data_IF_074829940853
#
_entry.id   IF_074829940853
#
_cell.length_a   1.000
_cell.length_b   1.000
_cell.length_c   1.000
_cell.angle_alpha   90.00
_cell.angle_beta   90.00
_cell.angle_gamma   90.00
#
_symmetry.space_group_name_H-M   'P 1'
#
loop_
_entity.id
_entity.type
_entity.pdbx_description
1 polymer ?
#
# COMPACT_ATOMS: atom_id res chain seq x y z
N UNK A 1 15.45 1.70 12.34
CA UNK A 1 15.44 3.37 12.22
C UNK A 1 15.42 3.90 13.48
N UNK A 2 15.58 3.39 14.55
CA UNK A 2 15.62 4.18 15.85
C UNK A 2 16.96 4.66 16.02
N UNK A 3 18.06 3.28 15.89
CA UNK A 3 19.26 3.69 16.12
C UNK A 3 20.07 4.82 15.60
N UNK A 4 19.09 5.07 14.01
CA UNK A 4 19.51 6.68 13.18
C UNK A 4 19.20 7.79 13.62
N UNK A 5 17.99 7.21 14.09
CA UNK A 5 16.95 8.81 14.78
C UNK A 5 18.60 8.96 16.01
N UNK A 6 18.72 8.34 16.78
CA UNK A 6 19.80 8.25 17.96
C UNK A 6 20.93 8.54 18.21
N UNK A 7 21.79 8.49 16.60
CA UNK A 7 23.09 8.06 16.18
C UNK A 7 23.84 7.17 17.26
N UNK A 8 23.02 6.56 17.72
CA UNK A 8 23.52 5.08 18.17
C UNK A 8 23.89 3.79 17.72
N UNK A 9 24.81 3.15 18.14
CA UNK A 9 24.78 1.55 17.50
C UNK A 9 23.78 0.73 17.58
N UNK A 10 23.37 -0.21 16.20
CA UNK A 10 22.22 -1.14 16.74
C UNK A 10 21.96 -2.12 17.88
N UNK A 11 22.93 -2.44 18.17
CA UNK A 11 23.45 -3.31 19.38
C UNK A 11 22.75 -2.64 20.33
N UNK A 12 23.16 -1.22 20.90
CA UNK A 12 22.43 -0.60 21.71
C UNK A 12 21.20 -0.05 21.66
N UNK A 13 20.02 -0.72 20.49
CA UNK A 13 19.18 -0.66 20.63
C UNK A 13 17.76 -2.09 20.64
N UNK A 14 17.30 -2.17 21.64
CA UNK A 14 16.71 -3.29 21.41
C UNK A 14 15.16 -2.59 21.37
N UNK A 15 14.33 -3.69 20.44
CA UNK A 15 12.93 -3.42 19.81
C UNK A 15 12.30 -4.51 20.54
N UNK A 16 11.56 -4.76 21.73
CA UNK A 16 10.58 -5.71 21.56
C UNK A 16 8.91 -5.33 21.24
N UNK A 17 8.81 -6.52 20.09
CA UNK A 17 6.83 -6.78 19.61
C UNK A 17 6.24 -7.19 20.64
N UNK A 18 5.13 -6.32 20.97
CA UNK A 18 4.40 -6.72 21.82
C UNK A 18 2.83 -7.03 21.51
N UNK A 19 1.97 -8.18 22.07
CA UNK A 19 0.86 -8.17 21.35
C UNK A 19 0.37 -6.41 20.53
N UNK A 20 -0.27 -6.89 19.30
CA UNK A 20 -1.05 -5.44 18.99
C UNK A 20 -2.45 -6.08 18.80
N UNK A 21 -3.67 -4.82 18.68
CA UNK A 21 -4.78 -4.74 18.44
C UNK A 21 -5.13 -4.91 17.07
N UNK A 22 -4.41 -5.28 16.01
CA UNK A 22 -4.87 -5.39 14.58
C UNK A 22 -3.22 -4.15 14.06
N UNK A 23 -3.15 -4.42 13.28
CA UNK A 23 -2.51 -3.26 12.23
C UNK A 23 -2.78 -3.05 10.67
N UNK A 24 -3.35 -4.36 10.27
CA UNK A 24 -3.25 -4.54 8.81
C UNK A 24 -2.38 -3.97 7.88
N UNK A 25 -1.35 -3.83 7.99
CA UNK A 25 -0.45 -3.11 7.26
C UNK A 25 -0.38 -1.32 7.55
N UNK A 26 -0.77 -0.67 8.56
CA UNK A 26 -0.98 0.67 9.13
C UNK A 26 0.11 0.76 10.08
N UNK A 27 0.70 -0.58 10.48
CA UNK A 27 1.73 -0.41 11.71
C UNK A 27 2.82 -0.74 10.86
N UNK A 28 3.58 -1.07 10.05
CA UNK A 28 4.79 -1.52 9.05
C UNK A 28 5.64 -0.18 8.82
N UNK A 29 4.79 0.79 8.36
CA UNK A 29 5.96 2.21 8.63
C UNK A 29 6.01 2.72 9.87
N UNK A 30 6.71 2.97 10.34
CA UNK A 30 7.39 3.66 11.69
C UNK A 30 6.24 4.85 12.52
N UNK A 31 5.85 4.75 13.62
CA UNK A 31 4.72 5.39 13.66
C UNK A 31 4.85 6.40 15.28
N UNK A 32 5.08 5.96 16.42
CA UNK A 32 5.12 6.13 17.62
C UNK A 32 6.87 6.30 18.66
N UNK A 33 7.68 5.09 17.54
CA UNK A 33 8.55 4.56 18.38
C UNK A 33 9.52 5.56 18.00
N UNK A 34 9.56 6.33 17.04
CA UNK A 34 10.98 7.57 16.82
C UNK A 34 10.71 8.71 18.25
N UNK A 35 9.66 9.30 18.37
CA UNK A 35 9.18 10.05 19.46
C UNK A 35 9.25 9.41 20.56
N UNK A 36 8.59 8.64 20.97
CA UNK A 36 9.36 7.77 22.11
C UNK A 36 10.65 7.11 22.32
N UNK A 37 11.31 7.11 21.54
CA UNK A 37 12.68 7.07 21.63
C UNK A 37 13.82 8.56 21.97
N UNK A 38 13.48 9.04 21.89
CA UNK A 38 14.10 10.64 21.59
C UNK A 38 13.53 11.14 22.43
N UNK A 39 12.25 11.21 23.04
CA UNK A 39 12.12 11.83 24.32
C UNK A 39 13.07 10.97 25.26
N UNK A 40 12.80 9.64 25.29
CA UNK A 40 13.33 8.76 26.55
C UNK A 40 14.83 9.12 26.18
N UNK A 41 15.45 9.07 25.47
CA UNK A 41 17.23 9.44 25.70
C UNK A 41 17.19 10.87 25.83
N UNK A 42 16.42 11.89 25.64
CA UNK A 42 16.91 12.95 25.84
C UNK A 42 16.61 13.47 27.64
N UNK A 43 15.45 12.76 28.15
CA UNK A 43 14.92 13.34 29.33
C UNK A 43 15.16 12.07 30.37
N UNK A 44 15.85 11.02 30.19
CA UNK A 44 16.75 10.04 30.79
C UNK A 44 15.85 9.39 31.55
N UNK A 45 14.25 9.28 31.83
CA UNK A 45 13.09 9.05 31.85
C UNK A 45 12.48 8.14 31.19
N UNK A 46 12.14 6.53 31.40
CA UNK A 46 10.56 5.95 30.52
C UNK A 46 9.52 6.89 29.95
N UNK A 47 9.94 6.90 29.12
CA UNK A 47 8.49 7.75 27.94
C UNK A 47 7.44 6.82 27.33
N UNK A 48 6.37 7.05 27.11
CA UNK A 48 4.92 6.04 26.52
C UNK A 48 4.47 7.24 25.41
N UNK A 49 4.47 7.02 24.43
CA UNK A 49 3.52 7.53 23.52
C UNK A 49 2.13 6.72 22.93
N UNK A 50 1.09 7.44 23.34
CA UNK A 50 -0.46 6.84 23.00
C UNK A 50 -0.56 8.18 22.06
N UNK A 51 -1.28 7.41 20.56
CA UNK A 51 -1.63 8.20 19.87
C UNK A 51 -3.78 8.76 20.49
N UNK A 52 -4.36 9.32 20.21
CA UNK A 52 -6.20 8.93 20.28
C UNK A 52 -6.62 8.94 18.65
N UNK A 53 -7.78 8.41 19.04
CA UNK A 53 -8.02 7.83 17.63
C UNK A 53 -8.05 8.94 16.20
N UNK A 54 -8.09 10.64 16.28
CA UNK A 54 -8.16 11.43 15.58
C UNK A 54 -6.72 10.93 15.03
N UNK A 55 -5.44 11.31 15.92
CA UNK A 55 -3.94 11.13 15.77
C UNK A 55 -3.91 10.36 15.05
N UNK A 56 -3.90 9.32 15.43
CA UNK A 56 -3.92 8.07 14.81
C UNK A 56 -4.26 7.95 13.34
N UNK A 57 -5.82 8.36 13.17
CA UNK A 57 -5.88 8.49 11.70
C UNK A 57 -5.11 10.12 10.95
N UNK A 58 -4.73 10.81 11.17
CA UNK A 58 -3.47 11.85 10.86
C UNK A 58 -2.22 10.91 10.21
N UNK A 59 -1.81 10.23 11.08
CA UNK A 59 -0.73 9.77 11.32
C UNK A 59 0.09 8.69 10.11
N UNK A 60 -1.19 7.44 10.50
CA UNK A 60 -0.65 6.42 9.96
C UNK A 60 -1.03 6.60 8.22
N UNK A 61 -0.51 5.69 7.45
CA UNK A 61 -0.72 5.34 6.29
C UNK A 61 -2.30 4.94 5.82
N UNK A 62 -2.19 5.57 4.52
CA UNK A 62 -4.04 5.21 4.22
C UNK A 62 -3.54 4.24 2.83
N UNK A 63 -4.56 3.62 2.60
CA UNK A 63 -4.43 3.17 1.06
C UNK A 63 -4.29 3.72 -0.23
N UNK A 64 -3.77 3.26 -1.17
CA UNK A 64 -3.75 4.21 -2.00
C UNK A 64 -4.87 4.13 -2.70
N UNK A 65 -4.96 5.20 -3.30
CA UNK A 65 -6.19 5.61 -4.10
C UNK A 65 -5.87 5.50 -5.91
N UNK A 66 -6.05 4.53 -6.74
CA UNK A 66 -5.88 4.59 -8.09
C UNK A 66 -6.93 4.64 -8.87
N UNK A 67 -6.32 5.12 -9.73
CA UNK A 67 -6.72 5.72 -11.38
C UNK A 67 -6.25 4.65 -11.98
N UNK A 68 -7.28 4.56 -13.20
CA UNK A 68 -7.12 3.14 -13.33
C UNK A 68 -8.17 3.14 -14.98
N UNK A 69 -6.74 2.93 -16.09
CA UNK A 69 -7.90 2.79 -17.18
C UNK A 69 -7.21 1.29 -17.69
N UNK A 70 -8.46 0.39 -17.83
CA UNK A 70 -8.21 -0.86 -18.77
C UNK A 70 -8.84 -1.73 -19.97
N UNK A 71 -8.45 -1.88 -20.40
CA UNK A 71 -8.83 -2.91 -21.77
C UNK A 71 -9.05 -4.19 -21.64
N UNK A 72 -9.92 -4.84 -21.94
CA UNK A 72 -10.41 -6.22 -21.98
C UNK A 72 -11.11 -6.40 -23.24
N UNK A 73 -10.23 -7.65 -23.02
CA UNK A 73 -10.83 -8.43 -24.72
C UNK A 73 -11.09 -9.54 -24.66
N UNK A 74 -12.16 -10.50 -25.28
CA UNK A 74 -12.02 -12.05 -25.48
C UNK A 74 -12.78 -12.37 -27.04
N UNK A 75 -12.78 -13.39 -27.51
CA UNK A 75 -13.09 -14.38 -28.51
C UNK A 75 -14.42 -14.19 -28.55
N UNK A 76 -15.18 -14.98 -29.39
CA UNK A 76 -16.89 -15.56 -29.98
C UNK A 76 -16.89 -16.81 -28.58
N UNK A 77 -16.05 -16.97 -28.33
CA UNK A 77 -16.27 -18.10 -27.06
C UNK A 77 -16.11 -17.65 -25.81
N UNK A 78 -15.86 -16.87 -25.36
CA UNK A 78 -15.72 -15.61 -24.27
C UNK A 78 -14.22 -15.93 -23.28
N UNK A 79 -13.51 -16.61 -24.21
CA UNK A 79 -12.04 -16.92 -23.83
C UNK A 79 -11.26 -15.22 -23.97
N UNK A 80 -11.01 -14.93 -22.89
CA UNK A 80 -10.22 -13.80 -22.92
C UNK A 80 -8.92 -14.07 -23.46
N UNK A 81 -8.94 -12.74 -24.15
CA UNK A 81 -7.66 -13.16 -25.37
C UNK A 81 -6.59 -11.69 -24.98
N UNK A 82 -6.80 -10.45 -24.30
CA UNK A 82 -5.71 -9.51 -23.97
C UNK A 82 -6.41 -8.72 -22.91
N UNK A 83 -5.34 -8.05 -21.96
CA UNK A 83 -5.44 -7.06 -21.32
C UNK A 83 -4.33 -6.01 -21.60
N UNK A 84 -4.76 -4.58 -21.32
CA UNK A 84 -3.80 -3.20 -21.04
C UNK A 84 -4.49 -2.87 -20.19
N UNK A 85 -3.53 -1.87 -19.16
CA UNK A 85 -3.94 -1.41 -18.02
C UNK A 85 -2.85 -0.23 -17.94
N UNK A 86 -2.95 1.19 -17.61
CA UNK A 86 -2.61 2.13 -17.22
C UNK A 86 -2.80 2.36 -16.17
N UNK A 87 -1.90 2.26 -14.55
CA UNK A 87 -2.16 2.38 -13.36
C UNK A 87 -1.45 3.67 -12.97
N UNK A 88 -1.89 4.55 -11.90
CA UNK A 88 -1.69 5.55 -11.62
C UNK A 88 -2.20 5.64 -10.26
N UNK A 89 -1.21 5.08 -9.00
CA UNK A 89 -1.43 5.32 -7.65
C UNK A 89 -0.80 6.09 -6.92
N UNK A 90 -1.65 7.38 -6.23
CA UNK A 90 -1.29 8.64 -5.39
C UNK A 90 -1.08 7.75 -4.33
N UNK A 91 1.01 8.18 -3.78
CA UNK A 91 1.40 7.81 -2.71
C UNK A 91 1.69 8.44 -1.43
N UNK A 92 0.56 9.61 -1.64
CA UNK A 92 0.92 10.85 -0.88
C UNK A 92 2.19 11.75 -0.50
N UNK A 93 2.66 12.17 0.58
CA UNK A 93 3.64 12.84 0.35
C UNK A 93 5.31 12.37 0.65
N UNK A 94 4.78 11.05 1.09
CA UNK A 94 6.38 10.04 1.03
C UNK A 94 6.21 8.14 0.24
N UNK A 95 7.03 8.23 0.20
CA UNK A 95 7.16 6.71 -0.57
C UNK A 95 6.61 5.80 0.06
N UNK A 96 6.65 5.22 1.54
CA UNK A 96 6.48 4.64 2.37
C UNK A 96 6.65 3.14 1.53
N UNK A 97 5.75 2.05 1.27
CA UNK A 97 5.83 0.97 0.21
C UNK A 97 4.88 1.43 -1.10
N UNK A 98 4.98 2.69 -1.19
CA UNK A 98 4.12 2.92 -3.05
C UNK A 98 4.43 2.41 -3.71
N UNK A 99 5.66 1.93 -4.37
CA UNK A 99 6.12 1.09 -5.61
C UNK A 99 5.06 -0.10 -5.32
N UNK A 100 5.92 -0.63 -4.11
CA UNK A 100 5.75 -1.72 -4.40
C UNK A 100 3.97 -2.42 -4.11
N UNK A 101 3.12 -1.22 -3.61
CA UNK A 101 1.69 -1.86 -3.95
C UNK A 101 1.14 -1.81 -5.12
N UNK A 102 2.27 -0.45 -5.99
CA UNK A 102 1.52 -0.65 -7.72
C UNK A 102 2.28 -1.56 -8.27
N UNK A 103 3.63 -2.05 -8.10
CA UNK A 103 4.20 -3.25 -8.43
C UNK A 103 3.27 -4.34 -7.98
N UNK A 104 2.72 -4.54 -6.64
CA UNK A 104 1.87 -6.02 -6.68
C UNK A 104 0.49 -6.04 -7.90
N UNK A 105 -0.13 -4.48 -7.89
CA UNK A 105 -1.38 -4.47 -8.78
C UNK A 105 -0.85 -4.63 -10.33
N UNK A 106 0.08 -4.31 -10.55
CA UNK A 106 0.51 -4.51 -11.84
C UNK A 106 0.65 -5.88 -12.08
N UNK A 107 1.32 -6.77 -11.08
CA UNK A 107 1.29 -8.61 -11.20
C UNK A 107 0.24 -9.22 -11.04
N UNK A 108 -1.00 -8.88 -10.62
CA UNK A 108 -2.49 -9.29 -10.20
C UNK A 108 -3.41 -8.77 -11.30
N UNK A 109 -3.43 -8.40 -12.56
CA UNK A 109 -4.01 -7.24 -13.14
C UNK A 109 -4.55 -8.41 -14.37
N UNK A 110 -4.31 -9.52 -14.42
CA UNK A 110 -5.22 -11.00 -14.80
C UNK A 110 -5.82 -11.63 -13.78
N UNK A 111 -5.78 -11.24 -12.38
CA UNK A 111 -6.79 -11.85 -11.47
C UNK A 111 -7.09 -13.59 -11.50
N UNK A 112 -7.89 -13.88 -11.64
CA UNK A 112 -7.89 -15.75 -11.37
C UNK A 112 -8.26 -16.30 -13.11
N UNK A 113 -7.21 -15.32 -14.38
CA UNK A 113 -7.93 -15.48 -15.41
C UNK A 113 -6.55 -15.90 -16.27
N UNK A 114 -6.95 -16.38 -17.17
CA UNK A 114 -5.76 -16.91 -18.14
C UNK A 114 -5.77 -16.17 -19.13
N UNK A 115 -4.89 -14.89 -19.33
CA UNK A 115 -5.03 -14.27 -20.53
C UNK A 115 -3.45 -13.81 -21.53
N UNK A 116 -3.53 -14.32 -22.24
CA UNK A 116 -2.10 -14.63 -23.08
C UNK A 116 -1.26 -13.48 -23.15
N UNK A 117 -2.20 -12.39 -23.92
CA UNK A 117 -1.45 -10.76 -23.82
C UNK A 117 -1.19 -10.10 -23.10
N UNK A 118 -0.74 -9.79 -22.26
CA UNK A 118 -0.61 -8.72 -21.66
C UNK A 118 0.36 -7.36 -21.52
N UNK A 119 -0.13 -6.38 -21.12
CA UNK A 119 0.56 -5.09 -21.43
C UNK A 119 0.05 -3.74 -20.16
N UNK A 120 1.26 -3.39 -19.57
CA UNK A 120 0.74 -3.25 -18.26
C UNK A 120 1.84 -1.70 -18.18
N UNK A 121 1.39 -0.55 -17.68
CA UNK A 121 2.07 0.26 -17.23
C UNK A 121 1.14 0.51 -15.65
N UNK A 122 2.26 0.16 -14.84
CA UNK A 122 1.90 0.80 -13.60
C UNK A 122 2.46 2.08 -12.77
N UNK A 123 2.25 3.05 -12.29
CA UNK A 123 2.79 4.47 -11.30
C UNK A 123 2.87 4.82 -10.18
N UNK A 124 3.54 4.62 -8.91
CA UNK A 124 3.33 5.47 -7.98
C UNK A 124 4.05 6.96 -7.99
N UNK A 125 2.75 7.93 -7.92
CA UNK A 125 3.09 9.36 -7.88
C UNK A 125 2.91 10.04 -6.46
N UNK A 126 4.31 10.68 -6.08
CA UNK A 126 3.92 11.72 -4.89
C UNK A 126 3.02 13.24 -5.30
N UNK A 127 1.99 13.22 -4.10
CA UNK A 127 1.26 14.40 -4.00
C UNK A 127 1.34 14.71 -2.55
N UNK A 128 0.87 15.75 -2.23
CA UNK A 128 0.87 16.43 -1.07
C UNK A 128 -0.41 15.89 0.12
N UNK A 129 -1.33 14.62 -0.72
CA UNK A 129 -2.10 13.98 0.38
C UNK A 129 -1.47 13.85 1.25
N UNK A 130 -1.91 12.46 2.20
CA UNK A 130 -1.66 11.99 3.06
C UNK A 130 -0.54 10.87 2.98
N UNK A 131 0.07 10.55 3.68
CA UNK A 131 1.10 9.42 2.99
C UNK A 131 0.30 8.15 2.71
N UNK A 132 0.61 7.25 1.52
CA UNK A 132 -0.34 6.02 1.60
C UNK A 132 0.63 4.82 1.75
N UNK A 133 0.63 4.06 2.21
CA UNK A 133 1.16 2.62 1.97
C UNK A 133 0.63 1.38 2.43
N UNK A 134 0.92 0.61 3.07
CA UNK A 134 0.67 -1.04 3.07
C UNK A 134 -1.24 -0.97 3.78
N UNK A 135 -1.68 -1.47 3.24
CA UNK A 135 -3.11 -1.68 3.48
C UNK A 135 -3.44 -3.09 3.41
N UNK A 136 -4.15 -4.28 4.52
CA UNK A 136 -4.56 -5.61 3.56
C UNK A 136 -5.05 -5.18 2.04
N UNK A 137 -4.72 -6.20 1.52
CA UNK A 137 -4.77 -6.58 0.13
C UNK A 137 -3.47 -5.95 -1.00
N UNK A 138 -3.00 -4.66 -0.67
CA UNK A 138 -1.70 -4.42 -1.27
C UNK A 138 -1.58 -4.07 -2.65
N UNK A 139 -2.67 -3.72 -3.12
CA UNK A 139 -3.05 -3.20 -4.26
C UNK A 139 -3.76 -3.68 -5.18
N UNK A 140 -3.68 -5.36 -4.93
CA UNK A 140 -4.47 -6.55 -5.78
C UNK A 140 -6.49 -6.05 -5.35
N UNK A 141 -6.98 -5.49 -4.23
CA UNK A 141 -8.15 -5.30 -4.11
C UNK A 141 -8.36 -4.20 -5.39
N UNK A 142 -7.81 -3.26 -5.63
CA UNK A 142 -7.64 -2.15 -6.51
C UNK A 142 -7.93 -3.04 -7.82
N UNK A 143 -6.85 -3.45 -8.09
CA UNK A 143 -6.85 -3.71 -9.65
C UNK A 143 -7.76 -5.18 -9.64
N UNK A 144 -8.16 -5.52 -8.91
CA UNK A 144 -8.88 -6.93 -8.94
C UNK A 144 -10.62 -6.34 -9.45
N UNK A 145 -10.92 -5.11 -8.75
CA UNK A 145 -12.06 -4.55 -8.88
C UNK A 145 -11.97 -3.85 -10.42
N UNK A 146 -11.03 -3.46 -10.78
CA UNK A 146 -11.06 -3.16 -11.91
C UNK A 146 -11.59 -4.00 -12.86
N UNK A 147 -10.38 -5.33 -13.23
CA UNK A 147 -10.69 -6.39 -13.67
C UNK A 147 -12.12 -6.78 -14.09
N UNK A 148 -12.46 -7.30 -12.61
CA UNK A 148 -14.21 -7.60 -12.34
C UNK A 148 -15.01 -7.48 -12.97
N UNK A 149 -14.83 -5.54 -13.01
CA UNK A 149 -15.47 -4.74 -13.83
C UNK A 149 -15.25 -4.68 -15.02
N UNK A 150 -14.57 -4.90 -15.85
CA UNK A 150 -14.61 -5.23 -16.67
C UNK A 150 -15.14 -6.61 -17.41
N UNK A 151 -14.82 -7.76 -16.54
CA UNK A 151 -15.37 -9.42 -16.88
C UNK A 151 -17.07 -8.75 -17.21
N UNK A 152 -17.59 -8.00 -15.99
CA UNK A 152 -19.00 -7.97 -15.96
C UNK A 152 -19.47 -7.21 -17.36
N UNK A 153 -18.43 -6.12 -17.76
CA UNK A 153 -18.62 -5.36 -18.75
C UNK A 153 -18.67 -5.98 -19.96
N UNK A 154 -17.86 -7.42 -20.01
CA UNK A 154 -18.16 -8.24 -21.76
C UNK A 154 -19.25 -9.09 -21.38
N UNK A 155 -19.73 -9.75 -20.27
CA UNK A 155 -20.82 -10.78 -20.22
C UNK A 155 -21.83 -9.80 -20.46
N UNK A 156 -22.37 -8.10 -20.46
CA UNK A 156 -23.28 -7.87 -21.15
C UNK A 156 -23.62 -7.20 -22.23
N UNK A 157 -22.47 -7.65 -23.17
CA UNK A 157 -21.88 -7.33 -24.48
C UNK A 157 -22.43 -8.63 -25.43
N UNK A 158 -23.04 -9.42 -24.99
CA UNK A 158 -23.26 -11.11 -24.90
C UNK A 158 -21.84 -11.75 -26.02
#
# INVERSE_FOLDING_TARGET
SISKILGLPSEKVVVVLMPNGGGFGGKEDISVQGHAALYSHLLQVPVRVALTRPESLCMHPKRHPMIMEMSLGCDENGKLTFVEADIIGDTGAYASVGMKVLERAAGHATSAYSIPIVKLRSRSVYTNNIPCGAMRGFGVNQINFAIESCIDELCVQG
#
